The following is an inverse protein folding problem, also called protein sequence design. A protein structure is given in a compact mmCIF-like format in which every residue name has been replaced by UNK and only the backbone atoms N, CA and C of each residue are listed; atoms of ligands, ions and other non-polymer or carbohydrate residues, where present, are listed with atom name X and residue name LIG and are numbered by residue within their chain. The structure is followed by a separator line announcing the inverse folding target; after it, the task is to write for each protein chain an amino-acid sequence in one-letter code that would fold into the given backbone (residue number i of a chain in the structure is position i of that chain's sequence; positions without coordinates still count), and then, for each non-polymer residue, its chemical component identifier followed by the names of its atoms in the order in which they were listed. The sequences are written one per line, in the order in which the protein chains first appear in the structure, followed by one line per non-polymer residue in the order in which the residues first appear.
data_IF_197676104745
#
_entry.id   IF_197676104745
#
_cell.length_a   1.000
_cell.length_b   1.000
_cell.length_c   1.000
_cell.angle_alpha   90.00
_cell.angle_beta   90.00
_cell.angle_gamma   90.00
#
_symmetry.space_group_name_H-M   'P 1'
#
loop_
_entity.id
_entity.type
_entity.pdbx_description
1 polymer ?
#
# COMPACT_ATOMS: atom_id res chain seq x y z
N UNK A 1 1.37 -10.26 -18.23
CA UNK A 1 0.33 -9.72 -19.26
C UNK A 1 0.77 -8.37 -19.56
N UNK A 2 0.15 -8.07 -21.07
CA UNK A 2 0.65 -6.64 -21.40
C UNK A 2 -1.02 -5.94 -21.76
N UNK A 3 -1.33 -5.16 -21.24
CA UNK A 3 -2.56 -4.28 -22.40
C UNK A 3 -2.13 -3.75 -23.56
N UNK A 4 -2.80 -3.96 -24.22
CA UNK A 4 -3.01 -3.64 -25.86
C UNK A 4 -4.31 -2.82 -26.02
N UNK A 5 -4.25 -1.69 -26.32
CA UNK A 5 -5.05 -0.54 -26.70
C UNK A 5 -4.97 -0.34 -28.43
N UNK A 6 -5.80 -0.71 -29.10
CA UNK A 6 -5.36 -0.68 -30.87
C UNK A 6 -7.05 -0.29 -31.57
N UNK A 7 -7.11 0.71 -32.74
CA UNK A 7 -8.36 0.35 -33.09
C UNK A 7 -8.42 -1.17 -33.77
N UNK A 8 -9.60 -1.70 -34.24
CA UNK A 8 -10.32 -3.39 -34.23
C UNK A 8 -9.02 -3.89 -35.63
N UNK A 9 -9.15 -2.57 -36.78
CA UNK A 9 -8.50 -3.27 -38.00
C UNK A 9 -6.89 -3.77 -37.65
N UNK A 10 -6.36 -3.01 -36.35
CA UNK A 10 -4.72 -2.92 -36.39
C UNK A 10 -4.55 -3.93 -35.35
N UNK A 11 -5.51 -4.24 -34.67
CA UNK A 11 -5.54 -4.86 -32.65
C UNK A 11 -5.06 -5.99 -32.93
N UNK A 12 -4.97 -6.99 -33.92
CA UNK A 12 -4.04 -8.48 -34.05
C UNK A 12 -3.05 -8.41 -34.37
N UNK A 13 -2.54 -7.24 -34.60
CA UNK A 13 -0.76 -7.41 -35.18
C UNK A 13 -0.49 -6.52 -33.80
N UNK A 14 -1.15 -5.97 -33.30
CA UNK A 14 -0.32 -4.91 -31.78
C UNK A 14 -0.51 -6.70 -30.70
N UNK A 15 -1.42 -7.25 -31.00
CA UNK A 15 -1.40 -8.54 -30.08
C UNK A 15 -0.05 -9.73 -30.43
N UNK A 16 -0.05 -9.77 -31.73
CA UNK A 16 1.01 -10.44 -32.33
C UNK A 16 2.32 -10.00 -31.90
N UNK A 17 2.73 -8.73 -31.93
CA UNK A 17 3.81 -8.02 -31.41
C UNK A 17 4.09 -8.37 -30.06
N UNK A 18 3.14 -8.25 -29.07
CA UNK A 18 3.32 -8.38 -27.69
C UNK A 18 3.82 -9.93 -27.16
N UNK A 19 3.21 -11.17 -28.18
CA UNK A 19 3.30 -12.67 -28.24
C UNK A 19 5.03 -12.45 -28.70
N UNK A 20 5.41 -12.30 -29.74
CA UNK A 20 6.57 -11.95 -29.88
C UNK A 20 7.53 -11.38 -29.08
N UNK A 21 7.01 -10.07 -28.02
CA UNK A 21 8.11 -9.91 -26.91
C UNK A 21 7.82 -10.80 -25.95
N UNK A 22 7.68 -12.27 -26.31
CA UNK A 22 7.17 -13.18 -24.88
C UNK A 22 5.91 -12.73 -23.62
N UNK A 23 5.31 -11.69 -24.40
CA UNK A 23 3.58 -11.40 -23.35
C UNK A 23 2.76 -11.79 -23.64
N UNK A 24 1.81 -11.94 -22.39
CA UNK A 24 0.54 -12.36 -22.81
C UNK A 24 -0.20 -11.25 -22.82
N UNK A 25 -1.16 -10.72 -24.56
CA UNK A 25 -1.94 -9.67 -24.68
C UNK A 25 -3.16 -9.63 -24.28
N UNK A 26 -3.65 -8.71 -23.77
CA UNK A 26 -4.91 -8.50 -22.85
C UNK A 26 -5.98 -7.25 -23.69
N UNK A 27 -6.40 -6.88 -24.40
CA UNK A 27 -7.50 -5.83 -24.91
C UNK A 27 -7.60 -4.93 -23.50
N UNK A 28 -7.17 -3.35 -23.48
CA UNK A 28 -7.83 -2.40 -22.73
C UNK A 28 -8.45 -1.63 -23.57
N UNK A 29 -9.84 -1.34 -23.03
CA UNK A 29 -10.30 -0.11 -24.17
C UNK A 29 -9.82 1.23 -23.83
N UNK A 30 -9.72 2.51 -24.75
CA UNK A 30 -9.08 3.71 -24.63
C UNK A 30 -9.27 4.60 -23.63
N UNK A 31 -10.88 4.62 -23.01
CA UNK A 31 -11.46 4.91 -21.62
C UNK A 31 -11.00 4.65 -20.63
N UNK A 32 -10.39 3.43 -20.39
CA UNK A 32 -9.94 2.93 -19.45
C UNK A 32 -8.18 3.02 -19.00
N UNK A 33 -7.57 3.20 -20.27
CA UNK A 33 -6.51 3.56 -20.18
C UNK A 33 -5.60 4.84 -18.62
N UNK A 34 -6.53 5.75 -18.28
CA UNK A 34 -5.96 6.77 -17.36
C UNK A 34 -6.06 5.70 -15.95
N UNK A 35 -7.64 5.10 -15.88
CA UNK A 35 -7.64 4.13 -14.68
C UNK A 35 -6.54 3.21 -14.16
N UNK A 36 -6.45 2.28 -15.77
CA UNK A 36 -5.63 1.34 -15.26
C UNK A 36 -4.35 1.77 -15.01
N UNK A 37 -3.43 2.85 -15.59
CA UNK A 37 -2.09 3.94 -15.53
C UNK A 37 -2.06 4.06 -14.11
N UNK A 38 -3.08 4.68 -13.35
CA UNK A 38 -3.47 5.16 -11.84
C UNK A 38 -3.53 3.65 -11.07
N UNK A 39 -3.41 3.01 -11.63
CA UNK A 39 -4.01 1.88 -10.62
C UNK A 39 -2.15 0.78 -10.78
N UNK A 40 -1.43 0.77 -11.45
CA UNK A 40 -0.11 0.69 -11.15
C UNK A 40 0.67 1.71 -10.96
N UNK A 41 0.39 2.53 -11.18
CA UNK A 41 1.05 3.66 -10.13
C UNK A 41 1.00 3.93 -8.85
N UNK A 42 -0.29 3.36 -8.31
CA UNK A 42 -0.66 3.07 -6.76
C UNK A 42 -0.21 2.36 -6.22
N UNK A 43 0.10 0.84 -6.83
CA UNK A 43 0.58 -0.56 -6.50
C UNK A 43 1.81 -0.54 -6.27
N UNK A 44 2.48 -0.24 -7.71
CA UNK A 44 4.14 -0.37 -7.49
C UNK A 44 4.61 1.28 -7.19
N UNK A 45 4.38 2.20 -7.41
CA UNK A 45 4.64 3.53 -6.94
C UNK A 45 4.88 4.17 -5.44
N UNK A 46 3.56 4.07 -5.46
CA UNK A 46 3.33 4.24 -3.74
C UNK A 46 3.79 3.27 -2.48
N UNK A 47 4.26 1.82 -3.09
CA UNK A 47 4.64 0.86 -2.55
C UNK A 47 6.45 1.42 -2.58
N UNK A 48 6.89 1.65 -3.07
CA UNK A 48 8.01 2.26 -2.97
C UNK A 48 8.27 3.12 -1.84
N UNK A 49 7.28 3.98 -1.63
CA UNK A 49 7.32 5.33 -0.68
C UNK A 49 7.20 4.70 0.52
N UNK A 50 5.75 3.83 0.57
CA UNK A 50 6.17 3.20 1.89
C UNK A 50 7.05 1.92 2.52
N UNK A 51 7.86 1.58 1.51
CA UNK A 51 8.77 0.74 1.67
C UNK A 51 10.29 1.81 1.93
N UNK A 52 10.20 2.46 1.30
CA UNK A 52 11.41 3.41 2.32
C UNK A 52 10.65 4.06 2.90
N UNK A 53 10.13 4.65 3.34
CA UNK A 53 9.64 5.25 4.88
C UNK A 53 9.88 4.15 5.63
N UNK A 54 9.78 2.90 5.52
CA UNK A 54 9.57 2.31 6.68
C UNK A 54 10.77 1.85 6.89
N UNK A 55 11.98 1.64 6.41
CA UNK A 55 13.35 1.37 6.41
C UNK A 55 13.89 2.86 6.98
N UNK A 56 13.34 4.21 6.62
CA UNK A 56 14.10 5.14 6.96
C UNK A 56 13.44 5.18 8.61
N UNK A 57 12.49 4.50 9.17
CA UNK A 57 11.70 4.72 10.37
C UNK A 57 13.11 3.39 11.52
N UNK A 58 13.16 2.40 10.77
CA UNK A 58 13.84 1.36 11.10
C UNK A 58 15.47 1.55 11.02
N UNK A 59 15.69 2.29 10.48
CA UNK A 59 17.11 3.51 10.88
C UNK A 59 17.71 4.39 12.00
N UNK A 60 16.35 5.10 11.89
CA UNK A 60 15.76 5.79 13.28
C UNK A 60 16.25 5.28 14.54
N UNK A 61 15.19 3.97 14.41
CA UNK A 61 14.99 3.24 15.49
C UNK A 61 16.45 2.16 15.97
N UNK A 62 17.44 2.53 14.92
CA UNK A 62 18.66 1.45 15.43
C UNK A 62 19.25 0.35 14.58
N UNK A 63 18.35 -0.10 13.70
CA UNK A 63 18.45 -1.05 12.77
C UNK A 63 19.74 -1.22 11.51
N UNK A 64 20.39 -1.47 11.80
CA UNK A 64 21.28 -1.58 11.03
C UNK A 64 20.64 -1.63 9.41
N UNK A 65 20.18 -2.98 8.88
CA UNK A 65 19.59 -3.20 7.78
C UNK A 65 18.09 -3.30 7.63
N UNK A 66 17.51 -2.43 7.55
CA UNK A 66 16.31 -1.83 7.66
C UNK A 66 15.92 -2.92 6.46
N UNK A 67 15.96 -2.67 5.06
CA UNK A 67 16.05 -4.04 4.24
C UNK A 67 15.50 -4.98 4.19
N UNK A 68 17.04 -5.90 4.72
CA UNK A 68 16.90 -6.94 5.29
C UNK A 68 15.84 -7.98 6.05
N UNK A 69 15.55 -6.55 7.28
CA UNK A 69 14.46 -6.93 8.34
C UNK A 69 13.06 -6.47 7.32
N UNK A 70 12.94 -5.72 6.49
CA UNK A 70 11.66 -6.05 5.79
C UNK A 70 11.39 -6.59 5.23
N UNK A 71 12.33 -7.54 4.10
CA UNK A 71 12.44 -8.22 2.87
C UNK A 71 11.05 -9.43 3.39
N UNK A 72 11.43 -10.30 4.08
CA UNK A 72 10.74 -11.63 4.39
C UNK A 72 9.21 -10.67 4.33
N UNK A 73 9.08 -9.72 5.40
CA UNK A 73 7.29 -9.60 6.15
C UNK A 73 7.02 -9.08 5.05
N UNK A 74 7.54 -8.17 3.86
CA UNK A 74 7.06 -7.44 2.44
C UNK A 74 6.53 -8.23 1.70
N UNK A 75 7.07 -9.46 1.23
CA UNK A 75 7.18 -10.29 0.78
C UNK A 75 5.82 -11.47 0.81
N UNK A 76 5.65 -11.67 1.96
CA UNK A 76 4.42 -12.32 2.86
C UNK A 76 2.99 -11.52 2.58
N UNK A 77 3.57 -10.19 2.77
CA UNK A 77 2.42 -8.86 2.84
C UNK A 77 1.55 -9.09 1.68
N UNK A 78 3.04 -8.76 0.18
CA UNK A 78 2.43 -9.27 -0.79
C UNK A 78 1.71 -9.81 -1.49
N UNK A 79 2.19 -11.05 -1.52
CA UNK A 79 1.51 -12.63 -1.92
C UNK A 79 0.50 -12.72 -1.13
N UNK A 80 0.34 -12.71 0.16
CA UNK A 80 -1.39 -12.60 0.66
C UNK A 80 -2.15 -11.17 0.41
N UNK A 81 -1.61 -10.51 0.06
CA UNK A 81 -2.77 -9.43 -0.28
C UNK A 81 -3.15 -9.69 -1.84
N UNK A 82 -2.09 -10.21 -2.94
CA UNK A 82 -2.25 -11.06 -4.35
C UNK A 82 -3.66 -11.95 -4.30
N UNK A 83 -3.56 -13.06 -3.09
CA UNK A 83 -4.18 -14.36 -3.22
C UNK A 83 -5.29 -13.79 -2.68
N UNK A 84 -5.26 -13.28 -1.49
CA UNK A 84 -6.48 -13.23 -0.31
C UNK A 84 -7.07 -11.44 -0.21
N UNK A 85 -6.68 -10.55 -1.52
CA UNK A 85 -7.31 -9.32 -1.33
C UNK A 85 -7.36 -8.85 0.33
N UNK A 86 -8.81 -8.09 0.12
CA UNK A 86 -9.29 -7.60 1.49
C UNK A 86 -9.18 -8.26 2.70
N UNK A 87 -9.52 -9.75 2.67
CA UNK A 87 -9.81 -10.65 3.39
C UNK A 87 -7.71 -10.93 3.88
N UNK A 88 -6.96 -10.52 3.81
CA UNK A 88 -5.79 -10.97 3.85
C UNK A 88 -5.35 -9.57 4.80
N UNK A 89 -6.29 -8.62 5.29
CA UNK A 89 -5.66 -7.16 5.53
C UNK A 89 -5.45 -7.72 7.36
N UNK A 90 -4.07 -7.80 8.38
CA UNK A 90 -3.88 -7.44 9.72
C UNK A 90 -3.99 -6.22 9.77
N UNK A 91 -3.07 -6.67 11.48
CA UNK A 91 -2.69 -5.43 12.17
C UNK A 91 -3.41 -4.82 12.90
N UNK A 92 -2.85 -3.84 14.01
CA UNK A 92 -3.64 -2.97 14.89
C UNK A 92 -4.55 -2.75 14.96
N UNK A 93 -4.71 -1.99 13.29
CA UNK A 93 -5.98 -1.29 12.42
C UNK A 93 -7.04 -2.24 12.51
N UNK A 94 -6.74 -3.10 11.53
CA UNK A 94 -7.35 -4.33 10.98
C UNK A 94 -8.25 -5.30 12.21
N UNK A 95 -8.09 -4.84 13.79
CA UNK A 95 -8.49 -5.35 15.01
C UNK A 95 -8.79 -4.51 15.76
N UNK A 96 -9.50 -3.24 15.49
CA UNK A 96 -9.95 -2.11 16.12
C UNK A 96 -8.44 -1.92 17.43
N UNK A 97 -7.29 -2.02 17.53
CA UNK A 97 -6.56 -1.49 18.84
C UNK A 97 -5.90 -0.39 18.44
N UNK A 98 -6.89 0.87 18.93
CA UNK A 98 -6.67 2.38 19.01
C UNK A 98 -5.27 2.71 19.84
N UNK A 99 -4.99 1.31 20.76
CA UNK A 99 -4.02 1.86 21.69
C UNK A 99 -2.78 1.66 21.17
N UNK A 100 -2.67 0.74 20.29
CA UNK A 100 -1.55 0.57 20.21
C UNK A 100 -1.52 1.49 18.55
N UNK A 101 -2.11 2.11 18.17
CA UNK A 101 -2.27 3.01 16.61
C UNK A 101 -1.94 4.36 17.25
N UNK A 102 -1.92 4.27 18.81
CA UNK A 102 -1.67 5.87 18.87
C UNK A 102 -0.34 5.79 19.47
N UNK A 103 0.12 4.76 20.44
CA UNK A 103 1.51 4.23 20.58
C UNK A 103 2.54 4.26 19.56
N UNK A 104 1.78 3.78 18.47
CA UNK A 104 2.67 4.08 16.98
C UNK A 104 2.91 5.60 16.37
N UNK A 105 1.60 6.18 16.52
CA UNK A 105 1.78 7.47 16.18
C UNK A 105 2.86 8.51 17.12
N UNK A 106 2.52 8.34 18.19
CA UNK A 106 4.05 8.63 19.28
C UNK A 106 5.24 8.55 18.79
N UNK A 107 4.98 7.15 18.69
CA UNK A 107 6.59 6.81 18.06
C UNK A 107 7.38 7.40 17.09
N UNK A 108 6.41 7.85 16.07
CA UNK A 108 6.68 7.69 14.87
C UNK A 108 7.02 9.70 14.89
N UNK A 109 6.17 10.20 15.89
CA UNK A 109 6.44 11.97 15.91
C UNK A 109 7.63 11.94 16.53
N UNK A 110 7.99 11.12 17.56
CA UNK A 110 9.37 11.72 18.67
C UNK A 110 10.58 11.11 17.93
N UNK A 111 10.30 10.42 16.71
CA UNK A 111 11.67 10.07 16.02
C UNK A 111 12.25 11.37 14.76
N UNK A 112 13.57 11.03 14.61
CA UNK A 112 14.50 11.60 13.87
C UNK A 112 15.22 10.53 12.85
N UNK A 113 15.49 11.28 11.94
CA UNK A 113 16.61 10.25 10.83
C UNK A 113 17.98 11.04 11.56
N UNK A 114 18.97 10.32 10.89
CA UNK A 114 20.34 10.25 10.87
C UNK A 114 20.69 11.63 10.89
N UNK A 115 19.94 12.57 10.43
CA UNK A 115 20.07 14.18 10.02
C UNK A 115 19.33 15.20 10.99
N UNK A 116 18.82 14.63 12.09
CA UNK A 116 17.89 15.54 13.11
C UNK A 116 16.95 15.59 12.21
N UNK A 117 16.68 15.25 11.14
CA UNK A 117 14.90 15.72 10.44
C UNK A 117 13.87 14.91 11.24
N UNK A 118 12.63 15.48 11.53
CA UNK A 118 11.57 14.40 11.89
C UNK A 118 10.98 13.94 11.21
N UNK A 119 10.34 12.68 10.98
CA UNK A 119 9.20 12.00 9.77
C UNK A 119 7.56 12.18 9.67
N UNK A 120 7.76 13.73 9.62
CA UNK A 120 6.28 13.93 9.49
C UNK A 120 5.66 12.96 8.07
N UNK A 121 6.28 13.08 6.90
CA UNK A 121 6.02 12.22 6.12
C UNK A 121 4.92 10.80 6.00
N UNK A 122 6.19 10.20 7.22
CA UNK A 122 6.00 8.88 7.57
C UNK A 122 4.93 8.68 8.19
N UNK A 123 4.24 10.10 9.31
CA UNK A 123 3.53 10.09 10.42
C UNK A 123 2.62 10.14 9.50
N UNK A 124 2.22 11.55 8.48
CA UNK A 124 0.96 11.92 7.48
C UNK A 124 0.67 10.34 6.74
N UNK A 125 1.36 9.60 5.94
CA UNK A 125 0.96 8.28 5.32
C UNK A 125 0.60 7.47 5.79
N UNK A 126 1.38 6.82 7.38
CA UNK A 126 0.45 6.08 8.37
C UNK A 126 -0.84 6.76 8.44
N UNK A 127 -1.09 7.47 8.94
CA UNK A 127 -2.59 8.37 9.20
C UNK A 127 -3.19 8.07 7.75
N UNK A 128 -3.15 8.29 6.84
CA UNK A 128 -4.24 8.19 5.75
C UNK A 128 -4.37 6.68 5.41
N UNK A 129 -3.05 5.55 5.32
CA UNK A 129 -3.27 4.19 5.22
C UNK A 129 -3.94 3.38 6.29
N UNK A 130 -4.10 3.98 7.66
CA UNK A 130 -4.68 3.55 8.92
C UNK A 130 -6.32 3.70 8.78
N UNK A 131 -6.39 5.38 8.29
CA UNK A 131 -7.74 5.63 8.02
C UNK A 131 -8.81 4.53 6.63
N UNK A 132 -7.80 4.54 5.45
CA UNK A 132 -8.22 3.68 4.63
C UNK A 132 -8.56 2.09 4.67
N UNK A 133 -7.62 1.96 5.57
CA UNK A 133 -7.78 0.36 6.38
C UNK A 133 -8.92 0.04 7.20
N UNK A 134 -9.04 1.33 8.05
CA UNK A 134 -10.30 1.32 8.90
C UNK A 134 -11.98 1.19 8.17
N UNK A 135 -11.76 2.40 7.31
CA UNK A 135 -12.90 1.93 6.46
C UNK A 135 -13.28 1.03 5.95
N UNK A 136 -12.59 0.22 5.20
CA UNK A 136 -12.44 -1.25 4.47
C UNK A 136 -12.63 -2.09 5.86
N UNK A 137 -12.09 -2.18 6.49
CA UNK A 137 -12.15 -3.19 7.72
C UNK A 137 -14.02 -2.67 8.65
N UNK A 138 -14.41 -1.84 8.50
CA UNK A 138 -15.79 -2.14 8.87
C UNK A 138 -17.04 -1.95 7.49
N UNK A 139 -16.25 -1.57 5.98
CA UNK A 139 -17.17 -1.71 5.40
C UNK A 139 -17.54 -3.30 5.36
N UNK A 140 -16.43 -3.91 5.13
CA UNK A 140 -16.59 -6.04 5.48
C UNK A 140 -16.91 -6.50 6.71
N UNK A 141 -17.49 -5.91 7.71
CA UNK A 141 -17.64 -6.17 9.10
C UNK A 141 -16.58 -6.36 9.80
N UNK A 142 -15.10 -5.87 9.83
CA UNK A 142 -14.10 -6.91 10.42
C UNK A 142 -13.95 -5.84 11.46
N UNK A 143 -14.59 -4.53 11.63
CA UNK A 143 -14.62 -3.80 12.84
C UNK A 143 -16.17 -3.37 13.09
N UNK A 144 -16.51 -3.30 14.12
CA UNK A 144 -17.93 -2.58 14.70
C UNK A 144 -17.92 -0.93 14.26
N UNK A 145 -19.07 -0.36 14.23
CA UNK A 145 -18.92 1.22 14.22
C UNK A 145 -18.12 2.17 15.37
N UNK A 146 -18.30 0.92 16.80
CA UNK A 146 -17.49 1.79 17.58
C UNK A 146 -15.81 2.14 17.75
N UNK A 147 -15.56 0.50 17.15
CA UNK A 147 -14.09 0.65 16.88
C UNK A 147 -13.60 0.89 16.07
N UNK A 148 -14.05 1.26 14.51
CA UNK A 148 -13.87 2.73 13.63
C UNK A 148 -14.01 3.54 14.04
N UNK A 149 -14.72 4.22 15.00
CA UNK A 149 -15.07 5.54 15.24
C UNK A 149 -13.84 5.76 16.33
N UNK A 150 -13.65 5.04 16.83
CA UNK A 150 -12.33 5.33 17.81
C UNK A 150 -10.83 5.23 17.29
N UNK A 151 -10.26 4.13 16.36
CA UNK A 151 -9.73 4.43 15.60
C UNK A 151 -9.99 5.92 14.62
N UNK A 152 -10.68 6.09 14.32
CA UNK A 152 -11.35 8.07 13.55
C UNK A 152 -10.43 8.85 14.37
N UNK A 153 -10.97 8.84 15.61
CA UNK A 153 -10.53 9.84 16.24
C UNK A 153 -9.01 9.90 17.13
N UNK A 154 -8.22 8.61 17.24
CA UNK A 154 -6.69 8.34 17.42
C UNK A 154 -5.93 9.02 16.26
N UNK A 155 -6.51 8.57 14.95
CA UNK A 155 -5.90 9.27 13.69
C UNK A 155 -5.76 10.81 13.99
N UNK A 156 -6.69 11.42 14.27
CA UNK A 156 -6.97 12.91 14.26
C UNK A 156 -6.43 13.70 15.19
N UNK A 157 -5.99 13.32 16.19
CA UNK A 157 -5.60 13.63 17.53
C UNK A 157 -3.95 13.65 17.52
#
# INVERSE_FOLDING_TARGET
PMAVTAPAAVLPIAQALVVELGGEPFVLEESARPAYHAALAHGANHLLTVVTQAVRVLAAAGVEDGAATLGPLLTAALDRALHEGEAGLTGPVSRGDAGTVAAHLEALSTLSDSQGRGLDDVVASYRQLAAATTERCEATGRLTAEQALHLRDTLRS
#
